data_IF_631027182788
#
_entry.id   IF_631027182788
#
_cell.length_a   1.000
_cell.length_b   1.000
_cell.length_c   1.000
_cell.angle_alpha   90.00
_cell.angle_beta   90.00
_cell.angle_gamma   90.00
#
_symmetry.space_group_name_H-M   'P 1'
#
loop_
_entity.id
_entity.type
_entity.pdbx_description
1 polymer ?
#
# COMPACT_ATOMS: atom_id res chain seq x y z
N UNK A 1 -3.93 11.39 -14.33
CA UNK A 1 -3.36 11.84 -13.39
C UNK A 1 -1.94 10.30 -13.21
N UNK A 2 -0.84 10.50 -12.85
CA UNK A 2 -0.06 9.79 -12.77
C UNK A 2 -0.25 9.56 -11.28
N UNK A 3 -0.10 8.50 -11.06
CA UNK A 3 0.70 8.80 -9.03
C UNK A 3 1.97 8.39 -9.33
N UNK A 4 2.22 8.89 -7.41
CA UNK A 4 3.79 9.03 -7.26
C UNK A 4 4.16 7.39 -7.89
N UNK A 5 5.67 7.52 -8.23
CA UNK A 5 6.40 5.90 -8.30
C UNK A 5 6.14 5.53 -6.95
N UNK A 6 6.73 5.90 -6.11
CA UNK A 6 6.82 5.40 -5.13
C UNK A 6 5.38 5.17 -4.69
N UNK A 7 3.93 4.99 -4.84
CA UNK A 7 3.12 4.84 -4.63
C UNK A 7 2.47 3.59 -5.43
N UNK A 8 3.47 3.01 -6.11
CA UNK A 8 2.72 2.17 -7.50
C UNK A 8 3.19 0.67 -6.83
N UNK A 9 3.30 0.23 -5.42
CA UNK A 9 3.25 -1.08 -4.93
C UNK A 9 2.70 -2.62 -5.45
N UNK A 10 1.20 -2.43 -5.43
CA UNK A 10 0.72 -3.59 -5.59
C UNK A 10 1.23 -3.79 -7.45
N UNK A 11 1.03 -2.45 -7.98
CA UNK A 11 1.49 -2.98 -9.94
C UNK A 11 2.92 -3.25 -9.73
N UNK A 12 3.95 -2.85 -8.97
CA UNK A 12 5.21 -3.37 -9.65
C UNK A 12 5.42 -4.65 -8.81
N UNK A 13 4.76 -5.95 -7.89
CA UNK A 13 4.42 -6.98 -7.45
C UNK A 13 3.71 -7.49 -8.78
N UNK A 14 2.62 -7.01 -9.27
CA UNK A 14 2.01 -7.81 -10.23
C UNK A 14 2.85 -7.75 -11.91
N UNK A 15 3.60 -6.77 -12.06
CA UNK A 15 4.76 -6.64 -12.86
C UNK A 15 5.54 -7.26 -13.45
N UNK A 16 6.10 -7.66 -11.55
CA UNK A 16 7.28 -8.61 -11.63
C UNK A 16 6.83 -9.81 -11.55
N UNK A 17 6.08 -10.37 -11.43
CA UNK A 17 5.09 -11.60 -11.32
C UNK A 17 5.08 -12.23 -12.84
N UNK A 18 4.68 -11.10 -13.57
CA UNK A 18 4.48 -11.55 -15.11
C UNK A 18 5.35 -11.05 -15.74
N UNK A 19 6.74 -10.54 -15.23
CA UNK A 19 7.57 -10.93 -15.78
C UNK A 19 8.59 -12.10 -15.65
N UNK A 20 8.07 -12.92 -14.58
CA UNK A 20 8.89 -14.55 -14.48
C UNK A 20 9.63 -14.25 -13.21
N UNK A 21 10.06 -12.91 -12.44
CA UNK A 21 11.15 -13.23 -11.29
C UNK A 21 10.36 -13.48 -10.41
N UNK A 22 8.86 -13.53 -10.30
CA UNK A 22 8.15 -14.19 -9.26
C UNK A 22 7.90 -12.70 -8.15
N UNK A 23 6.74 -12.75 -7.23
CA UNK A 23 6.37 -11.45 -6.48
C UNK A 23 5.71 -11.62 -4.84
N UNK A 24 6.17 -11.40 -4.30
CA UNK A 24 5.57 -11.49 -2.56
C UNK A 24 4.86 -9.71 -2.41
N UNK A 25 3.54 -9.69 -1.83
CA UNK A 25 3.22 -8.47 -1.60
C UNK A 25 3.05 -8.47 0.21
N UNK A 26 3.90 -7.45 0.76
CA UNK A 26 4.01 -7.73 2.37
C UNK A 26 3.43 -6.29 2.70
N UNK A 27 1.86 -6.69 3.80
CA UNK A 27 1.19 -5.77 4.69
C UNK A 27 0.67 -5.63 5.73
N UNK A 28 0.93 -4.39 6.21
CA UNK A 28 0.54 -4.61 7.56
C UNK A 28 -0.92 -4.50 7.98
N UNK A 29 -0.79 -5.54 8.79
CA UNK A 29 -2.37 -5.86 9.01
C UNK A 29 -2.72 -5.42 10.32
N UNK A 30 -1.80 -5.31 11.30
CA UNK A 30 -2.14 -4.55 12.37
C UNK A 30 -0.99 -4.19 13.03
N UNK A 31 -1.40 -3.27 13.96
CA UNK A 31 -0.49 -2.31 14.60
C UNK A 31 -0.48 -1.73 16.06
N UNK A 32 0.16 -1.87 16.92
CA UNK A 32 0.31 -1.88 18.41
C UNK A 32 0.99 -0.74 18.89
N UNK A 33 0.71 0.29 19.66
CA UNK A 33 1.80 1.09 20.54
C UNK A 33 2.11 2.45 18.97
N UNK A 34 3.32 2.50 19.36
CA UNK A 34 4.17 3.38 18.50
C UNK A 34 4.93 2.93 17.20
N UNK A 35 3.88 1.97 16.24
CA UNK A 35 4.01 1.52 15.28
C UNK A 35 4.79 2.49 14.02
N UNK A 36 5.87 2.38 13.43
CA UNK A 36 6.17 3.72 12.48
C UNK A 36 5.25 3.90 10.99
N UNK A 37 4.62 2.39 10.48
CA UNK A 37 3.80 2.63 9.77
C UNK A 37 2.42 2.12 10.06
N UNK A 38 1.54 2.73 9.88
CA UNK A 38 0.11 2.55 9.49
C UNK A 38 -0.41 0.90 8.74
N UNK A 39 -1.60 0.48 9.48
CA UNK A 39 -2.34 -0.53 9.07
C UNK A 39 -2.80 0.02 7.26
N UNK A 40 -2.34 -1.53 6.10
CA UNK A 40 -2.66 -1.41 4.86
C UNK A 40 -1.36 -0.68 4.36
N UNK A 41 -0.14 -0.26 4.71
CA UNK A 41 1.35 -0.22 4.74
C UNK A 41 1.48 -1.03 3.62
N UNK A 42 2.11 -0.94 2.66
CA UNK A 42 2.96 -2.35 1.82
C UNK A 42 4.12 -2.33 1.48
N UNK A 43 4.61 -3.30 1.32
CA UNK A 43 5.79 -3.64 0.69
C UNK A 43 5.67 -4.94 -0.25
N UNK A 44 6.54 -4.40 -1.82
CA UNK A 44 6.68 -5.91 -3.06
C UNK A 44 7.77 -5.94 -2.77
N UNK A 45 8.10 -7.34 -2.96
CA UNK A 45 9.46 -7.99 -2.92
C UNK A 45 9.43 -8.88 -4.51
N UNK A 46 10.87 -8.58 -5.36
CA UNK A 46 10.31 -9.66 -6.40
C UNK A 46 11.15 -10.58 -5.63
N UNK A 47 11.51 -12.04 -6.60
CA UNK A 47 12.33 -12.99 -6.38
C UNK A 47 13.35 -12.98 -6.03
N UNK A 48 14.13 -11.61 -6.62
CA UNK A 48 15.04 -11.42 -6.89
C UNK A 48 16.21 -10.53 -5.79
N UNK A 49 15.10 -10.02 -4.89
CA UNK A 49 14.86 -9.48 -3.87
C UNK A 49 15.00 -7.90 -3.83
N UNK A 50 14.36 -7.59 -5.08
CA UNK A 50 14.41 -6.27 -5.58
C UNK A 50 12.92 -5.69 -4.72
N UNK A 51 13.05 -4.50 -3.91
CA UNK A 51 11.51 -3.70 -3.32
C UNK A 51 11.16 -2.34 -3.52
N UNK A 52 9.85 -2.24 -3.53
CA UNK A 52 9.23 -1.66 -3.62
C UNK A 52 8.14 -0.86 -2.55
N UNK A 53 8.13 -0.11 -1.73
CA UNK A 53 7.26 0.23 -0.39
C UNK A 53 8.01 0.42 0.73
N UNK A 54 7.37 0.10 2.06
CA UNK A 54 7.77 0.12 3.33
C UNK A 54 6.67 -0.48 4.00
N UNK A 55 7.12 -1.46 5.04
CA UNK A 55 5.84 -1.94 6.31
C UNK A 55 6.58 -1.81 7.46
N UNK A 56 7.67 -1.05 7.95
CA UNK A 56 8.42 -0.41 8.73
C UNK A 56 9.32 0.74 8.76
N UNK A 57 9.83 1.19 7.59
CA UNK A 57 10.92 2.47 7.77
C UNK A 57 11.75 1.88 8.00
N UNK A 58 12.71 0.70 7.30
CA UNK A 58 13.71 0.12 7.36
C UNK A 58 14.60 -1.26 8.68
N UNK A 59 13.59 -1.25 9.72
CA UNK A 59 14.00 -1.87 10.55
C UNK A 59 13.90 -3.25 10.23
N UNK A 60 12.71 -3.81 9.97
CA UNK A 60 12.38 -5.22 9.76
C UNK A 60 12.43 -5.99 8.18
N UNK A 61 12.73 -4.68 7.05
CA UNK A 61 12.22 -4.88 5.91
C UNK A 61 12.95 -6.01 5.66
N UNK A 62 14.22 -6.27 6.02
CA UNK A 62 15.24 -7.18 5.69
C UNK A 62 14.64 -8.96 6.29
N UNK A 63 14.19 -8.78 7.26
CA UNK A 63 13.31 -10.07 7.78
C UNK A 63 12.12 -10.46 7.08
N UNK A 64 11.15 -9.50 7.02
CA UNK A 64 10.20 -9.36 5.81
C UNK A 64 10.19 -9.68 4.21
N UNK A 65 12.04 -9.32 3.80
CA UNK A 65 11.99 -9.79 2.40
C UNK A 65 12.66 -11.10 2.79
N UNK A 66 13.77 -11.98 3.68
CA UNK A 66 13.27 -13.65 3.89
C UNK A 66 12.75 -14.10 3.88
N UNK A 67 11.06 -14.29 4.30
CA UNK A 67 10.09 -14.70 4.14
C UNK A 67 9.33 -14.19 3.51
N UNK A 68 9.56 -13.51 2.61
CA UNK A 68 8.66 -13.37 1.19
C UNK A 68 9.80 -14.19 0.32
N UNK A 69 10.85 -14.36 0.64
CA UNK A 69 11.41 -15.43 -0.07
C UNK A 69 11.47 -16.86 -0.30
N UNK A 70 10.78 -16.65 0.80
CA UNK A 70 10.45 -18.26 1.14
C UNK A 70 9.11 -18.46 1.23
N UNK A 71 8.34 -17.52 0.75
CA UNK A 71 6.82 -17.74 0.56
C UNK A 71 6.74 -17.89 -1.15
N UNK A 72 7.24 -18.02 -2.16
CA UNK A 72 7.48 -17.82 -3.52
C UNK A 72 8.27 -19.10 -3.88
N UNK A 73 8.68 -19.96 -2.68
CA UNK A 73 9.42 -20.74 -2.88
C UNK A 73 8.21 -22.29 -2.31
N UNK A 74 7.27 -21.77 -1.36
CA UNK A 74 6.84 -23.09 -0.27
C UNK A 74 5.33 -22.65 -0.83
N UNK A 75 4.84 -21.49 -1.30
CA UNK A 75 3.59 -20.93 -2.10
C UNK A 75 2.81 -20.74 -0.89
N UNK A 76 3.11 -20.19 0.32
CA UNK A 76 2.36 -20.19 1.33
C UNK A 76 2.34 -18.78 1.95
N UNK A 77 1.02 -18.61 2.92
CA UNK A 77 0.73 -16.96 3.18
C UNK A 77 1.56 -17.09 4.51
N UNK A 78 2.10 -16.11 4.76
CA UNK A 78 2.40 -16.00 6.34
C UNK A 78 2.02 -14.24 6.94
N UNK A 79 2.00 -14.62 8.60
CA UNK A 79 1.79 -13.43 9.40
C UNK A 79 2.96 -13.60 10.15
N UNK A 80 3.77 -11.95 10.23
CA UNK A 80 4.75 -12.19 11.00
C UNK A 80 4.45 -10.89 11.64
N UNK A 81 4.92 -11.86 13.28
CA UNK A 81 4.91 -10.41 14.39
C UNK A 81 6.37 -9.66 14.72
N UNK A 82 6.33 -8.50 14.49
CA UNK A 82 7.48 -7.80 15.19
C UNK A 82 7.20 -7.24 16.32
N UNK A 83 8.24 -6.38 17.10
CA UNK A 83 7.97 -5.84 18.17
C UNK A 83 9.26 -5.79 19.06
N UNK A 84 8.93 -5.14 20.22
CA UNK A 84 10.02 -5.00 21.02
C UNK A 84 10.43 -5.87 21.68
N UNK A 85 11.85 -6.20 21.19
CA UNK A 85 12.48 -7.52 22.02
C UNK A 85 12.85 -6.83 23.03
N UNK A 86 12.02 -7.70 24.30
CA UNK A 86 12.90 -8.07 25.33
C UNK A 86 14.26 -8.65 25.12
N UNK A 87 15.04 -7.95 26.08
CA UNK A 87 16.31 -8.05 25.65
C UNK A 87 17.16 -9.57 25.86
N UNK A 88 16.56 -10.90 25.61
CA UNK A 88 16.81 -11.82 25.13
C UNK A 88 16.40 -12.50 23.81
N UNK A 89 15.59 -11.84 22.92
CA UNK A 89 15.14 -12.22 21.56
C UNK A 89 16.53 -11.73 20.51
N UNK A 90 16.96 -12.33 20.11
CA UNK A 90 17.75 -12.00 18.28
C UNK A 90 16.38 -12.25 17.64
N UNK A 91 15.59 -11.46 17.90
CA UNK A 91 14.54 -11.19 16.57
C UNK A 91 14.80 -9.72 16.27
N UNK A 92 14.55 -9.58 14.67
CA UNK A 92 14.06 -7.91 14.74
C UNK A 92 13.27 -7.12 14.82
N UNK A 93 13.43 -6.14 15.84
CA UNK A 93 12.25 -5.44 16.45
C UNK A 93 12.52 -4.17 16.05
N UNK A 94 11.02 -3.44 16.53
CA UNK A 94 11.39 -2.00 16.04
C UNK A 94 11.87 -1.16 16.83
N UNK A 95 12.71 -0.26 16.41
CA UNK A 95 12.99 1.04 17.43
C UNK A 95 12.25 2.06 17.77
N UNK A 96 11.26 1.58 17.41
CA UNK A 96 10.13 2.67 17.71
C UNK A 96 9.20 2.29 18.73
N UNK A 97 9.35 1.39 19.83
CA UNK A 97 8.74 1.09 20.68
C UNK A 97 7.67 0.44 20.23
N UNK A 98 7.00 0.28 19.39
CA UNK A 98 5.58 -0.56 18.79
C UNK A 98 5.65 -1.74 18.60
N UNK A 99 4.59 -2.97 18.40
CA UNK A 99 4.27 -4.07 17.65
C UNK A 99 3.88 -3.95 16.13
N UNK A 100 3.86 -4.90 15.12
CA UNK A 100 3.41 -4.77 14.06
C UNK A 100 2.94 -5.94 13.60
N UNK A 101 2.09 -6.69 12.99
CA UNK A 101 1.69 -7.86 12.37
C UNK A 101 1.65 -8.01 10.76
N UNK A 102 2.46 -8.16 9.79
CA UNK A 102 2.55 -8.13 8.40
C UNK A 102 2.21 -9.62 7.97
N UNK A 103 1.28 -9.31 7.20
CA UNK A 103 0.80 -10.44 6.21
C UNK A 103 1.68 -10.36 5.31
N UNK A 104 2.71 -11.62 4.62
CA UNK A 104 3.10 -11.96 3.28
C UNK A 104 2.55 -12.40 2.22
N UNK A 105 1.97 -12.47 1.10
CA UNK A 105 1.70 -13.04 0.02
C UNK A 105 2.37 -13.35 -0.79
N UNK A 106 2.67 -15.00 -1.33
CA UNK A 106 3.13 -14.91 -2.91
C UNK A 106 2.00 -14.57 -4.19
N UNK A 107 2.54 -13.88 -5.18
CA UNK A 107 1.26 -13.89 -5.86
C UNK A 107 1.69 -15.26 -6.79
N UNK A 108 0.70 -15.70 -7.06
CA UNK A 108 0.47 -16.69 -8.34
C UNK A 108 -0.92 -17.61 -8.11
N UNK A 109 -0.64 -18.91 -8.03
CA UNK A 109 -1.12 -20.18 -8.03
C UNK A 109 -0.62 -20.45 -6.80
N UNK A 110 -2.04 -21.18 -5.84
CA UNK A 110 -1.68 -21.75 -4.50
C UNK A 110 -3.05 -21.05 -3.67
N UNK A 111 -3.73 -22.02 -3.21
CA UNK A 111 -4.70 -22.04 -1.98
C UNK A 111 -4.76 -21.16 -0.68
N UNK A 112 -3.51 -20.61 -0.38
CA UNK A 112 -2.65 -19.64 -0.01
C UNK A 112 -2.55 -17.90 -0.55
N UNK A 113 -2.05 -18.17 -1.91
CA UNK A 113 -1.27 -17.21 -3.04
C UNK A 113 -2.44 -16.09 -2.91
N UNK A 114 -1.59 -15.22 -3.08
CA UNK A 114 -2.25 -14.18 -3.92
C UNK A 114 -2.83 -14.19 -4.98
N UNK A 115 -3.94 -14.13 -5.07
CA UNK A 115 -4.36 -14.88 -6.82
C UNK A 115 -4.10 -13.20 -7.62
N UNK A 116 -3.03 -13.83 -9.20
CA UNK A 116 -2.56 -12.62 -10.02
C UNK A 116 -3.70 -11.69 -10.29
N UNK A 117 -5.36 -12.63 -10.74
CA UNK A 117 -5.78 -11.87 -11.09
C UNK A 117 -6.63 -10.97 -10.40
N UNK A 118 -7.09 -10.92 -8.97
CA UNK A 118 -6.79 -10.54 -7.73
C UNK A 118 -6.20 -9.15 -7.83
N UNK A 119 -5.07 -8.73 -7.87
CA UNK A 119 -4.06 -7.96 -7.84
C UNK A 119 -3.85 -6.98 -9.45
N UNK A 120 -4.72 -7.96 -10.66
CA UNK A 120 -4.33 -7.03 -11.48
C UNK A 120 -5.67 -6.30 -11.55
N UNK A 121 -7.11 -6.41 -11.02
CA UNK A 121 -8.06 -5.75 -11.02
C UNK A 121 -8.35 -4.64 -9.86
N UNK A 122 -7.09 -5.16 -9.08
CA UNK A 122 -6.64 -3.86 -8.40
C UNK A 122 -6.29 -2.71 -9.00
N UNK A 123 -4.81 -2.86 -9.61
CA UNK A 123 -4.19 -2.09 -10.33
C UNK A 123 -5.04 -1.85 -11.71
N UNK A 124 -5.56 -1.95 -12.39
CA UNK A 124 -6.61 -1.35 -13.19
C UNK A 124 -7.86 -0.82 -12.40
N UNK A 125 -8.36 -1.13 -11.03
CA UNK A 125 -8.76 0.05 -10.33
C UNK A 125 -8.28 1.37 -10.01
N UNK A 126 -6.78 1.19 -9.53
CA UNK A 126 -6.28 2.29 -9.07
C UNK A 126 -5.67 2.99 -10.28
N UNK A 127 -5.66 2.44 -11.56
CA UNK A 127 -5.24 2.96 -12.74
C UNK A 127 -6.33 4.06 -13.44
N UNK A 128 -7.61 3.65 -12.68
CA UNK A 128 -8.86 4.16 -12.86
C UNK A 128 -9.13 5.37 -12.26
N UNK A 129 -8.73 6.31 -11.36
CA UNK A 129 -8.94 6.37 -9.47
C UNK A 129 -10.37 5.60 -9.35
N UNK A 130 -10.36 4.57 -9.65
CA UNK A 130 -11.68 3.64 -8.37
C UNK A 130 -11.11 3.64 -7.32
N UNK A 131 -12.11 4.08 -6.26
CA UNK A 131 -11.82 3.23 -4.74
C UNK A 131 -12.50 1.67 -4.76
N UNK A 132 -11.07 1.55 -4.13
CA UNK A 132 -11.49 -0.77 -4.24
C UNK A 132 -10.64 -0.87 -2.91
N UNK A 133 -11.23 -1.78 -2.41
CA UNK A 133 -10.74 -2.23 -0.69
C UNK A 133 -10.42 -3.54 -1.26
N UNK A 134 -9.54 -4.21 -0.56
CA UNK A 134 -8.54 -5.87 -0.33
C UNK A 134 -9.50 -6.17 0.95
N UNK A 135 -10.37 -7.05 1.00
CA UNK A 135 -10.98 -7.75 1.92
C UNK A 135 -10.27 -9.38 2.28
N UNK A 136 -9.39 -9.85 3.15
CA UNK A 136 -8.72 -10.46 2.95
C UNK A 136 -8.85 -11.20 4.41
N UNK A 137 -9.44 -12.60 4.71
CA UNK A 137 -9.65 -13.67 5.61
C UNK A 137 -8.19 -14.24 6.05
N UNK A 138 -7.43 -13.99 6.79
CA UNK A 138 -6.02 -14.68 7.18
C UNK A 138 -6.25 -15.78 7.87
N UNK A 139 -7.23 -16.11 8.33
CA UNK A 139 -7.89 -17.54 8.91
C UNK A 139 -7.52 -18.66 7.69
N UNK A 140 -8.63 -18.55 6.61
CA UNK A 140 -8.75 -18.70 5.47
C UNK A 140 -8.27 -18.54 4.53
N UNK A 141 -7.50 -17.70 4.12
CA UNK A 141 -7.06 -17.13 2.85
C UNK A 141 -7.83 -16.52 1.96
N UNK A 142 -8.91 -16.36 1.87
CA UNK A 142 -9.95 -16.06 1.17
C UNK A 142 -9.95 -14.43 1.14
N UNK A 143 -9.78 -14.23 -0.55
CA UNK A 143 -9.86 -12.46 -0.85
C UNK A 143 -10.95 -12.21 -1.79
N UNK A 144 -11.55 -11.16 -1.31
CA UNK A 144 -12.03 -10.63 -2.37
C UNK A 144 -11.66 -9.15 -2.40
N UNK A 145 -11.99 -8.55 -3.62
CA UNK A 145 -11.58 -7.28 -4.01
C UNK A 145 -13.27 -6.59 -3.81
N UNK A 146 -13.94 -5.62 -2.94
CA UNK A 146 -15.08 -5.01 -2.63
C UNK A 146 -15.11 -3.52 -2.99
N UNK A 147 -15.87 -3.02 -3.74
CA UNK A 147 -16.06 -1.21 -3.97
C UNK A 147 -17.53 -1.00 -3.00
N UNK A 148 -17.27 0.86 -2.73
CA UNK A 148 -17.88 1.22 -1.77
C UNK A 148 -19.41 0.85 -2.29
N UNK A 149 -19.76 0.64 -1.51
CA UNK A 149 -21.56 0.11 -1.10
C UNK A 149 -21.89 -1.10 -0.87
N UNK A 150 -20.43 -1.68 -1.37
CA UNK A 150 -20.96 -3.45 -1.29
C UNK A 150 -21.15 -3.91 0.14
N UNK A 151 -20.30 -3.30 1.09
CA UNK A 151 -20.02 -3.85 2.52
C UNK A 151 -19.72 -2.58 3.31
N UNK A 152 -20.66 -2.50 3.96
CA UNK A 152 -20.96 -1.64 5.65
C UNK A 152 -19.68 -1.01 5.78
N UNK A 153 -18.79 -2.22 6.45
CA UNK A 153 -17.76 -2.17 7.16
C UNK A 153 -16.47 -1.70 6.16
N UNK A 154 -16.62 -1.98 4.64
CA UNK A 154 -15.46 -1.65 3.83
C UNK A 154 -15.96 -0.02 3.65
N UNK A 155 -16.72 0.47 3.62
CA UNK A 155 -17.64 1.85 3.68
C UNK A 155 -17.32 2.46 4.70
N UNK A 156 -17.08 2.46 5.94
CA UNK A 156 -16.52 2.84 6.98
C UNK A 156 -14.93 3.58 6.61
N UNK A 157 -14.05 2.27 6.22
CA UNK A 157 -12.66 2.50 6.17
C UNK A 157 -12.53 3.08 4.71
N UNK A 158 -13.41 2.93 4.05
CA UNK A 158 -13.22 4.34 2.59
C UNK A 158 -13.34 6.03 3.04
N UNK A 159 -14.33 5.71 4.23
CA UNK A 159 -14.53 6.74 4.82
C UNK A 159 -13.84 7.58 5.63
N UNK A 160 -13.17 6.84 6.32
CA UNK A 160 -11.52 7.15 7.38
C UNK A 160 -10.67 7.02 6.62
N UNK A 161 -10.77 6.70 5.46
CA UNK A 161 -9.10 6.34 4.57
C UNK A 161 -8.38 5.99 5.72
N UNK A 162 -8.77 5.03 6.62
CA UNK A 162 -7.91 3.64 7.18
C UNK A 162 -8.17 2.59 7.08
N UNK A 163 -7.17 1.80 6.85
CA UNK A 163 -7.29 0.16 6.34
C UNK A 163 -7.02 -0.21 8.10
N UNK A 164 -7.54 -1.65 8.30
CA UNK A 164 -7.45 -2.21 9.84
C UNK A 164 -8.17 -3.49 9.86
N UNK A 165 -8.29 -4.32 10.69
CA UNK A 165 -8.79 -5.17 11.28
C UNK A 165 -9.89 -4.86 11.97
N UNK A 166 -11.08 -5.46 11.39
CA UNK A 166 -12.48 -6.05 11.91
C UNK A 166 -12.85 -6.86 12.85
N UNK A 167 -13.33 -7.17 14.00
CA UNK A 167 -14.01 -7.76 14.85
C UNK A 167 -14.50 -9.02 14.44
N UNK A 168 -14.82 -9.15 13.10
CA UNK A 168 -14.90 -10.96 12.46
C UNK A 168 -13.43 -11.13 11.82
N UNK A 169 -13.00 -10.83 11.86
CA UNK A 169 -11.23 -11.46 11.60
C UNK A 169 -10.49 -11.02 10.26
N UNK A 170 -11.79 -10.01 9.59
CA UNK A 170 -11.39 -9.49 8.11
C UNK A 170 -10.75 -8.36 8.35
N UNK A 171 -9.54 -8.71 7.34
CA UNK A 171 -8.42 -7.48 7.30
C UNK A 171 -8.97 -6.89 6.05
N UNK A 172 -9.11 -5.21 5.78
CA UNK A 172 -9.27 -4.20 5.09
C UNK A 172 -8.69 -3.56 4.70
N UNK A 173 -8.28 -3.48 3.40
CA UNK A 173 -7.40 -2.55 2.60
C UNK A 173 -7.67 -1.96 1.82
N UNK A 174 -7.80 -0.76 1.92
CA UNK A 174 -8.54 0.41 1.16
C UNK A 174 -7.69 1.59 0.26
N UNK A 175 -8.03 1.60 -1.05
CA UNK A 175 -7.15 1.79 -1.94
C UNK A 175 -8.11 3.17 -2.70
N UNK A 176 -8.08 4.00 -1.67
CA UNK A 176 -8.79 4.99 -2.21
C UNK A 176 -8.07 5.91 -3.49
N UNK A 177 -8.65 7.07 -4.68
CA UNK A 177 -7.91 7.48 -5.63
C UNK A 177 -7.41 8.81 -4.22
N UNK A 178 -6.33 9.39 -5.01
CA UNK A 178 -5.33 10.12 -4.38
C UNK A 178 -6.59 12.16 -3.74
N UNK A 179 -5.96 12.20 -3.10
CA UNK A 179 -6.61 13.08 -2.29
C UNK A 179 -7.14 14.17 -3.09
N UNK A 180 -7.93 14.69 -3.23
CA UNK A 180 -8.40 16.19 -4.68
C UNK A 180 -7.17 17.50 -3.56
N UNK A 181 -6.61 18.04 -4.00
CA UNK A 181 -5.81 19.61 -3.33
C UNK A 181 -6.50 20.84 -4.71
N UNK A 182 -7.26 21.27 -3.90
CA UNK A 182 -7.73 22.81 -5.04
C UNK A 182 -7.03 23.80 -4.46
N UNK A 183 -6.06 24.49 -5.22
CA UNK A 183 -5.56 25.73 -5.32
C UNK A 183 -6.02 26.83 -5.75
N UNK A 184 -6.61 27.52 -5.22
CA UNK A 184 -6.76 28.88 -5.79
C UNK A 184 -5.94 30.35 -6.24
N UNK A 185 -5.13 30.85 -6.64
CA UNK A 185 -4.18 31.56 -7.12
C UNK A 185 -3.17 30.87 -7.67
N UNK A 186 -2.80 31.61 -8.94
CA UNK A 186 -1.40 31.15 -9.90
C UNK A 186 -0.29 31.80 -9.61
N UNK A 187 -0.63 32.09 -8.02
CA UNK A 187 0.70 33.08 -7.76
C UNK A 187 2.10 32.32 -7.55
N UNK A 188 3.30 33.04 -7.63
CA UNK A 188 4.53 32.76 -7.54
C UNK A 188 4.73 31.28 -6.57
N UNK A 189 4.55 31.24 -5.18
CA UNK A 189 4.37 30.19 -4.27
C UNK A 189 3.33 28.71 -4.48
N UNK A 190 2.53 29.26 -5.54
CA UNK A 190 1.68 28.07 -6.21
C UNK A 190 2.55 27.07 -6.94
N UNK A 191 3.82 27.05 -7.90
CA UNK A 191 5.00 26.36 -8.08
C UNK A 191 5.38 25.17 -7.12
N UNK A 192 6.42 25.41 -5.95
CA UNK A 192 6.76 24.58 -5.40
C UNK A 192 5.56 23.92 -4.45
N UNK A 193 4.37 24.35 -4.31
CA UNK A 193 3.06 23.88 -3.33
C UNK A 193 2.63 22.47 -4.56
N UNK A 194 2.09 23.06 -5.28
CA UNK A 194 1.80 22.10 -6.01
C UNK A 194 3.16 20.98 -6.75
N UNK A 195 4.28 20.63 -6.31
CA UNK A 195 5.29 20.17 -6.76
C UNK A 195 5.06 19.28 -5.45
N UNK A 196 5.27 19.80 -4.37
CA UNK A 196 5.75 19.26 -2.94
C UNK A 196 4.17 18.43 -2.85
N UNK A 197 2.94 18.91 -2.86
CA UNK A 197 1.55 18.47 -3.04
C UNK A 197 1.73 17.15 -3.70
N UNK A 198 1.98 17.17 -4.70
CA UNK A 198 1.94 15.76 -5.62
C UNK A 198 3.16 14.86 -5.15
N UNK A 199 4.44 15.06 -4.94
CA UNK A 199 5.38 14.19 -4.04
C UNK A 199 4.53 13.31 -2.76
N UNK A 200 3.54 14.33 -1.70
CA UNK A 200 2.69 14.09 -0.97
C UNK A 200 1.70 13.15 -1.28
N UNK A 201 1.36 13.02 -2.54
CA UNK A 201 0.55 12.01 -2.93
C UNK A 201 -1.06 12.70 -3.10
N UNK A 202 -0.92 14.03 -3.36
CA UNK A 202 -2.14 14.67 -3.76
C UNK A 202 -2.66 14.50 -5.32
N UNK A 203 -3.41 14.83 -5.34
CA UNK A 203 -4.13 15.59 -6.53
C UNK A 203 -4.81 16.17 -7.11
N UNK A 204 -3.51 17.87 -7.28
CA UNK A 204 -3.99 18.88 -6.66
C UNK A 204 -4.25 19.51 -8.29
N UNK A 205 -4.95 20.79 -8.48
CA UNK A 205 -5.81 21.33 -9.59
C UNK A 205 -5.76 22.71 -9.39
N UNK A 206 -5.20 23.39 -10.10
CA UNK A 206 -4.84 25.10 -10.01
C UNK A 206 -5.81 25.36 -10.39
N UNK A 207 -6.43 26.52 -9.71
CA UNK A 207 -7.47 27.53 -10.12
C UNK A 207 -7.06 29.26 -10.75
N UNK A 208 -6.76 29.60 -11.18
CA UNK A 208 -6.77 31.51 -11.63
C UNK A 208 -7.47 31.60 -12.73
N UNK A 209 -8.18 33.20 -12.42
CA UNK A 209 -9.30 33.56 -13.40
C UNK A 209 -8.35 34.60 -14.59
N UNK A 210 -7.02 34.71 -14.62
CA UNK A 210 -6.01 35.29 -14.65
C UNK A 210 -4.83 34.28 -15.63
N UNK A 211 -5.52 34.71 -17.43
CA UNK A 211 -4.64 33.21 -18.24
C UNK A 211 -3.43 33.44 -18.51
N UNK A 212 -2.62 34.73 -17.94
CA UNK A 212 -1.05 35.01 -18.18
C UNK A 212 -0.81 34.19 -16.74
N UNK A 213 -1.14 33.66 -15.50
CA UNK A 213 -0.61 33.51 -14.37
C UNK A 213 -1.24 31.91 -14.34
N UNK A 214 -2.53 31.09 -14.92
CA UNK A 214 -2.74 30.28 -15.05
C UNK A 214 -1.83 29.23 -16.14
N UNK A 215 -1.04 29.49 -16.63
CA UNK A 215 -0.14 29.15 -17.79
C UNK A 215 0.28 28.04 -17.43
N UNK A 216 -0.21 26.47 -18.48
CA UNK A 216 0.86 25.57 -18.18
C UNK A 216 2.18 25.12 -17.97
N UNK A 217 2.83 26.47 -18.89
CA UNK A 217 4.16 27.07 -19.03
C UNK A 217 5.01 27.28 -17.67
N UNK A 218 4.10 27.87 -16.62
CA UNK A 218 4.37 28.52 -15.06
C UNK A 218 4.39 27.15 -14.19
N UNK A 219 3.53 26.00 -14.49
CA UNK A 219 3.64 24.43 -13.48
C UNK A 219 3.55 23.43 -14.63
N UNK A 220 4.60 23.06 -14.34
CA UNK A 220 5.14 21.71 -15.56
C UNK A 220 4.63 20.47 -14.75
N UNK A 221 4.08 19.42 -15.07
CA UNK A 221 3.41 18.18 -14.90
C UNK A 221 1.67 18.48 -14.49
#
# INVERSE_FOLDING_TARGET
>A
MTRADHDLIPEAALSWHRAGKGAALATVIETWGSAPRQAGSQLAISGDGEMLGSVSGGCVEGAVITEALDALQDRKSRILTFGVSDETAFAAGLACGGTIRVLVEPVGEGAEALPEALLADLADARAAPRAMAVVTRPDTWTRALVAPGQDPATDVRFKSDRSGMEEDGRFIAVHNPPLRLIVVGAVHIAQPLLQIARTCGYAPTLIDPRAAFGSADRFPG
#
